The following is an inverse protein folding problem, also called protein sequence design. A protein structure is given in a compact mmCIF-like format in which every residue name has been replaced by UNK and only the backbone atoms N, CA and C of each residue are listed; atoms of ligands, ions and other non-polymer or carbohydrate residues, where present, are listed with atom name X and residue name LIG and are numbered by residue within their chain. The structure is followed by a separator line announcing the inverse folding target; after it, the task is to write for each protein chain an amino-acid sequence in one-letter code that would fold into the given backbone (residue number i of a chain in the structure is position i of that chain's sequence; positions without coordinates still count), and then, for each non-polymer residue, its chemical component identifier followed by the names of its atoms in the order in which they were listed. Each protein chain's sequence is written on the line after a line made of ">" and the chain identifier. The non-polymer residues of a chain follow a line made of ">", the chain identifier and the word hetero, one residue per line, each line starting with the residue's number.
data_IF_813096182253
#
_entry.id   IF_813096182253
#
_cell.length_a   1.000
_cell.length_b   1.000
_cell.length_c   1.000
_cell.angle_alpha   90.00
_cell.angle_beta   90.00
_cell.angle_gamma   90.00
#
_symmetry.space_group_name_H-M   'P 1'
#
loop_
_entity.id
_entity.type
_entity.pdbx_description
1 polymer ?
#
# COMPACT_ATOMS: atom_id res chain seq x y z
N UNK A 1 15.39 -1.49 3.42
CA UNK A 1 15.33 -0.65 2.43
C UNK A 1 14.08 -0.05 3.32
N UNK A 2 13.81 1.33 3.05
CA UNK A 2 12.90 2.23 3.80
C UNK A 2 11.45 1.73 3.69
N UNK A 3 10.71 1.54 4.18
CA UNK A 3 9.38 0.90 4.42
C UNK A 3 8.69 1.73 2.89
N UNK A 4 8.53 2.89 3.55
CA UNK A 4 8.34 4.31 2.57
C UNK A 4 8.32 3.65 1.13
N UNK A 5 9.84 3.62 0.78
CA UNK A 5 10.53 3.22 -0.39
C UNK A 5 9.94 1.60 -1.33
N UNK A 6 9.53 1.05 -0.31
CA UNK A 6 8.92 -0.68 -0.65
C UNK A 6 7.58 -0.27 -0.64
N UNK A 7 6.80 0.66 -0.38
CA UNK A 7 5.27 0.62 -0.52
C UNK A 7 5.11 1.30 -1.97
N UNK A 8 6.26 2.57 -2.21
CA UNK A 8 6.58 3.50 -3.38
C UNK A 8 6.73 2.68 -4.70
N UNK A 9 7.44 1.79 -4.33
CA UNK A 9 7.87 0.75 -5.44
C UNK A 9 6.41 -0.15 -6.10
N UNK A 10 5.43 -0.86 -4.87
CA UNK A 10 4.28 -1.31 -5.11
C UNK A 10 3.41 -0.71 -5.99
N UNK A 11 3.22 0.43 -5.69
CA UNK A 11 2.52 1.73 -6.41
C UNK A 11 3.04 1.95 -7.75
N UNK A 12 4.03 1.64 -7.81
CA UNK A 12 4.73 2.29 -9.53
C UNK A 12 4.21 0.87 -9.65
N UNK A 13 4.47 -0.40 -9.50
CA UNK A 13 3.98 -1.81 -10.29
C UNK A 13 2.54 -1.68 -10.40
N UNK A 14 1.64 -1.32 -9.35
CA UNK A 14 0.36 -1.71 -9.85
C UNK A 14 0.03 -0.55 -10.76
N UNK A 15 0.83 0.23 -11.02
CA UNK A 15 0.51 1.59 -11.90
C UNK A 15 0.79 0.64 -13.32
N UNK A 16 2.20 0.30 -13.70
CA UNK A 16 2.68 -0.42 -14.87
C UNK A 16 2.06 -1.65 -15.31
N UNK A 17 1.57 -2.33 -14.16
CA UNK A 17 1.00 -3.70 -13.91
C UNK A 17 -0.58 -3.92 -14.58
N UNK A 18 -0.99 -3.28 -13.20
CA UNK A 18 -2.19 -3.33 -12.82
C UNK A 18 -3.09 -2.04 -12.38
N UNK A 19 -3.00 -1.53 -14.14
CA UNK A 19 -3.62 0.32 -13.75
C UNK A 19 -5.01 0.37 -13.30
N UNK A 20 -6.08 -0.51 -13.05
CA UNK A 20 -7.40 -0.33 -12.33
C UNK A 20 -6.93 -0.18 -10.73
N UNK A 21 -6.05 -0.93 -10.25
CA UNK A 21 -5.48 -0.74 -8.96
C UNK A 21 -4.50 0.09 -8.46
N UNK A 22 -3.63 0.81 -9.62
CA UNK A 22 -2.42 2.01 -9.53
C UNK A 22 -3.33 3.22 -9.87
N UNK A 23 -4.41 3.18 -10.11
CA UNK A 23 -4.99 4.45 -10.40
C UNK A 23 -5.99 4.71 -9.33
N UNK A 24 -6.73 3.87 -8.50
CA UNK A 24 -7.22 3.88 -7.62
C UNK A 24 -6.21 4.76 -6.31
N UNK A 25 -5.01 3.89 -6.08
CA UNK A 25 -3.97 3.88 -5.43
C UNK A 25 -3.30 5.53 -5.51
N UNK A 26 -3.76 5.97 -6.39
CA UNK A 26 -3.22 7.77 -6.76
C UNK A 26 -3.87 8.76 -5.92
N UNK A 27 -5.50 7.58 -5.54
CA UNK A 27 -6.62 8.93 -4.55
C UNK A 27 -5.81 8.87 -3.41
N UNK A 28 -5.54 8.35 -3.05
CA UNK A 28 -5.05 8.01 -1.60
C UNK A 28 -3.53 8.87 -0.98
N UNK A 29 -4.05 9.46 0.25
CA UNK A 29 -2.95 9.81 1.03
C UNK A 29 -2.15 8.79 2.03
N UNK A 30 -0.50 8.06 1.39
CA UNK A 30 0.04 7.01 1.81
C UNK A 30 0.73 7.47 2.85
N UNK A 31 0.68 7.34 4.50
CA UNK A 31 0.71 7.22 5.54
C UNK A 31 1.48 5.91 5.80
N UNK A 32 2.54 6.33 7.13
CA UNK A 32 2.97 5.37 7.76
C UNK A 32 2.33 5.21 9.56
N UNK A 33 1.96 4.42 9.63
CA UNK A 33 1.18 4.16 11.03
C UNK A 33 1.47 2.96 11.91
N UNK A 34 1.63 3.15 13.14
CA UNK A 34 2.04 1.78 14.20
C UNK A 34 1.06 1.46 14.48
N UNK A 35 -0.38 2.16 14.66
CA UNK A 35 -1.67 2.14 15.52
C UNK A 35 -2.11 0.51 15.05
N UNK A 36 -1.82 0.60 13.83
CA UNK A 36 -2.51 -1.01 12.97
C UNK A 36 -1.28 -1.98 12.78
N UNK A 37 -1.87 -3.16 12.68
CA UNK A 37 -1.00 -4.35 12.67
C UNK A 37 -0.66 -4.73 11.19
N UNK A 38 -1.12 -4.07 10.58
CA UNK A 38 -1.29 -4.35 8.79
C UNK A 38 -1.48 -2.81 8.29
N UNK A 39 -1.53 -3.03 7.21
CA UNK A 39 -2.21 -1.57 6.06
C UNK A 39 -3.99 -1.61 6.41
N UNK A 40 -4.27 -0.51 6.55
CA UNK A 40 -5.77 -0.43 6.43
C UNK A 40 -6.25 1.12 5.24
N UNK A 41 -7.47 1.29 5.52
CA UNK A 41 -7.91 2.55 5.10
C UNK A 41 -9.26 3.51 5.71
N UNK A 42 -8.90 4.66 5.48
CA UNK A 42 -10.42 5.39 6.13
C UNK A 42 -11.24 6.03 4.63
N UNK A 43 -10.70 5.65 3.00
CA UNK A 43 -11.22 5.80 1.95
C UNK A 43 -10.39 7.30 1.63
N UNK A 44 -9.57 7.82 2.10
CA UNK A 44 -8.97 8.95 2.11
C UNK A 44 -7.24 8.72 2.25
N UNK A 45 -7.31 8.07 3.50
CA UNK A 45 -5.87 7.77 3.54
C UNK A 45 -5.74 6.17 3.51
N UNK A 46 -4.25 5.65 3.14
CA UNK A 46 -3.97 4.36 3.06
C UNK A 46 -2.86 4.70 4.50
N UNK A 47 -3.50 3.42 5.33
CA UNK A 47 -2.13 3.32 5.96
C UNK A 47 -1.25 1.87 5.65
N UNK A 48 -0.35 2.40 6.78
CA UNK A 48 0.58 1.28 6.45
C UNK A 48 1.41 0.83 7.80
N UNK A 49 1.63 -0.45 8.33
CA UNK A 49 3.01 -0.54 9.19
C UNK A 49 3.65 -0.63 8.91
N UNK A 50 5.11 0.31 9.27
CA UNK A 50 6.46 -0.33 8.73
C UNK A 50 6.88 -0.94 9.04
N UNK A 51 6.94 -1.80 10.48
CA UNK A 51 7.25 -3.24 10.86
C UNK A 51 6.75 -4.51 9.89
N UNK A 52 5.41 -4.60 9.60
CA UNK A 52 4.11 -5.57 8.57
C UNK A 52 5.11 -5.05 7.28
N UNK A 53 5.61 -4.06 6.71
CA UNK A 53 5.53 -4.05 5.44
C UNK A 53 7.51 -4.05 5.25
N UNK A 54 7.63 -4.21 6.18
CA UNK A 54 9.57 -4.43 6.41
C UNK A 54 9.35 -6.28 5.96
N UNK A 55 8.70 -6.73 6.83
CA UNK A 55 8.17 -8.39 6.69
C UNK A 55 7.74 -9.17 5.21
N UNK A 56 7.02 -8.38 4.45
CA UNK A 56 6.43 -8.68 3.16
C UNK A 56 7.30 -8.35 2.46
N UNK A 57 7.34 -10.20 1.37
CA UNK A 57 7.72 -9.98 0.39
C UNK A 57 6.91 -8.97 -0.77
N UNK A 58 7.52 -8.45 -2.17
CA UNK A 58 7.00 -7.32 -2.93
C UNK A 58 5.85 -7.81 -3.47
N UNK A 59 5.53 -9.03 -3.56
CA UNK A 59 3.98 -9.73 -4.48
C UNK A 59 3.26 -9.42 -3.51
N UNK A 60 3.20 -9.91 -2.56
CA UNK A 60 2.39 -9.61 -0.97
C UNK A 60 1.89 -8.20 -0.92
N UNK A 61 2.78 -7.48 -0.61
CA UNK A 61 3.14 -5.95 -0.48
C UNK A 61 1.94 -5.36 -0.96
N UNK A 62 2.55 -5.50 -2.57
CA UNK A 62 0.82 -5.14 -4.00
C UNK A 62 -0.13 -5.47 -3.93
N UNK A 63 -0.10 -6.72 -3.69
CA UNK A 63 -1.79 -7.58 -3.16
C UNK A 63 -2.74 -6.92 -2.11
N UNK A 64 -2.03 -6.80 -1.02
CA UNK A 64 -2.17 -6.25 0.75
C UNK A 64 -2.52 -4.84 0.44
N UNK A 65 -1.54 -3.68 -0.50
CA UNK A 65 -2.27 -2.37 -1.20
C UNK A 65 -3.35 -2.29 -1.95
N UNK A 66 -3.17 -3.26 -2.92
CA UNK A 66 -4.74 -3.52 -4.06
C UNK A 66 -6.12 -4.23 -3.24
N UNK A 67 -5.59 -4.96 -2.21
CA UNK A 67 -6.66 -5.19 -1.67
C UNK A 67 -7.37 -4.14 -0.22
N UNK A 68 -6.74 -3.37 0.16
CA UNK A 68 -7.12 -2.16 0.58
C UNK A 68 -7.91 -1.03 -0.10
N UNK A 69 -7.47 -0.79 -1.80
CA UNK A 69 -8.16 -0.16 -2.40
C UNK A 69 -9.74 -0.35 -2.31
N UNK A 70 -9.87 -1.46 -2.12
CA UNK A 70 -11.23 -2.00 -2.05
C UNK A 70 -11.70 -2.37 -1.04
N UNK A 71 -11.72 -1.21 0.17
CA UNK A 71 -12.21 -1.30 1.35
C UNK A 71 -12.88 0.39 1.37
N UNK A 72 -12.48 1.26 -0.14
CA UNK A 72 -12.60 2.62 0.01
C UNK A 72 -14.15 2.42 -0.37
#
# INVERSE_FOLDING_TARGET
>A
MDAQMKVDRCITRLLRQYPFWGSLTLGFEIQPSNSIPTMATDGIRLFFNPDYVEQQDEEILCTVLAHENGHK
#
